data_IF_320860261453
#
_entry.id   IF_320860261453
#
_cell.length_a   1.000
_cell.length_b   1.000
_cell.length_c   1.000
_cell.angle_alpha   90.00
_cell.angle_beta   90.00
_cell.angle_gamma   90.00
#
_symmetry.space_group_name_H-M   'P 1'
#
loop_
_entity.id
_entity.type
_entity.pdbx_description
1 polymer ?
#
# COMPACT_ATOMS: atom_id res chain seq x y z
N UNK A 1 -4.71 -19.34 7.16
CA UNK A 1 -3.88 -20.47 6.04
C UNK A 1 -2.93 -19.41 5.20
N UNK A 2 -2.76 -20.38 4.12
CA UNK A 2 -1.64 -19.41 3.05
C UNK A 2 -2.51 -18.84 2.43
N UNK A 3 -2.17 -17.33 2.06
CA UNK A 3 -3.15 -16.26 1.57
C UNK A 3 -2.29 -16.86 -0.23
N UNK A 4 -2.86 -16.75 -1.22
CA UNK A 4 -2.73 -16.59 -2.34
C UNK A 4 -2.98 -15.46 -3.37
N UNK A 5 -2.46 -15.11 -4.41
CA UNK A 5 -2.50 -13.70 -5.40
C UNK A 5 -2.76 -14.38 -6.91
N UNK A 6 -4.06 -14.00 -7.21
CA UNK A 6 -3.09 -15.24 -8.81
C UNK A 6 -2.37 -13.64 -9.84
N UNK A 7 -2.45 -12.66 -8.96
CA UNK A 7 -1.92 -11.55 -10.11
C UNK A 7 -0.24 -11.53 -9.74
N UNK A 8 -0.18 -12.16 -8.79
CA UNK A 8 1.26 -12.51 -8.06
C UNK A 8 2.37 -14.06 -8.55
N UNK A 9 3.43 -13.86 -8.55
CA UNK A 9 4.12 -14.73 -8.74
C UNK A 9 4.45 -15.67 -7.38
N UNK A 10 4.85 -16.68 -8.03
CA UNK A 10 5.04 -18.01 -6.60
C UNK A 10 6.14 -17.02 -5.40
N UNK A 11 6.89 -16.84 -5.63
CA UNK A 11 8.15 -16.18 -4.85
C UNK A 11 7.47 -15.22 -3.92
N UNK A 12 6.70 -14.11 -4.99
CA UNK A 12 5.72 -13.13 -3.86
C UNK A 12 5.00 -13.60 -2.57
N UNK A 13 3.97 -14.55 -3.47
CA UNK A 13 2.95 -15.39 -2.55
C UNK A 13 3.94 -15.94 -1.19
N UNK A 14 4.84 -16.64 -1.60
CA UNK A 14 5.66 -17.32 -0.26
C UNK A 14 6.43 -16.48 0.57
N UNK A 15 6.99 -15.25 0.17
CA UNK A 15 7.20 -14.20 0.87
C UNK A 15 6.31 -13.55 1.53
N UNK A 16 5.36 -13.23 1.17
CA UNK A 16 4.11 -12.18 2.01
C UNK A 16 3.14 -13.31 3.27
N UNK A 17 3.29 -14.68 2.63
CA UNK A 17 2.97 -15.07 3.52
C UNK A 17 3.93 -15.86 4.79
N UNK A 18 5.51 -15.77 4.36
CA UNK A 18 6.10 -15.30 5.47
C UNK A 18 6.11 -14.77 6.28
N UNK A 19 5.74 -13.19 5.53
CA UNK A 19 5.72 -12.14 6.69
C UNK A 19 4.31 -11.89 7.32
N UNK A 20 3.37 -12.79 6.59
CA UNK A 20 1.72 -12.69 7.39
C UNK A 20 2.27 -14.03 8.63
N UNK A 21 3.03 -14.68 8.48
CA UNK A 21 3.17 -15.82 9.46
C UNK A 21 3.95 -15.74 10.31
N UNK A 22 4.85 -14.71 10.49
CA UNK A 22 6.15 -13.80 11.34
C UNK A 22 4.44 -12.49 12.00
N UNK A 23 3.69 -12.13 11.48
CA UNK A 23 2.70 -10.82 12.06
C UNK A 23 3.29 -9.67 11.60
N UNK A 24 4.08 -9.59 10.93
CA UNK A 24 5.03 -8.50 10.33
C UNK A 24 4.74 -7.73 8.62
N UNK A 25 3.51 -8.29 8.43
CA UNK A 25 2.73 -8.14 7.10
C UNK A 25 2.17 -6.33 7.38
N UNK A 26 1.69 -5.64 8.04
CA UNK A 26 1.05 -4.40 8.12
C UNK A 26 2.42 -3.77 8.16
N UNK A 27 3.30 -3.72 9.55
CA UNK A 27 4.18 -3.16 9.92
C UNK A 27 5.05 -2.90 8.39
N UNK A 28 5.80 -3.99 7.38
CA UNK A 28 6.15 -4.04 6.24
C UNK A 28 5.57 -3.12 5.65
N UNK A 29 4.40 -3.47 5.03
CA UNK A 29 2.92 -2.15 4.36
C UNK A 29 3.34 -0.70 4.43
N UNK A 30 3.44 -0.36 5.95
CA UNK A 30 3.20 0.54 6.45
C UNK A 30 4.77 1.58 5.91
N UNK A 31 6.08 0.82 6.61
CA UNK A 31 7.35 1.13 6.25
C UNK A 31 7.44 1.44 4.74
N UNK A 32 6.94 0.71 4.07
CA UNK A 32 7.40 0.80 2.26
C UNK A 32 6.22 1.88 1.90
N UNK A 33 5.09 1.93 2.29
CA UNK A 33 4.31 3.38 2.18
C UNK A 33 4.72 4.56 2.34
N UNK A 34 5.37 4.69 3.84
CA UNK A 34 6.25 5.79 4.28
C UNK A 34 7.31 6.18 3.52
N UNK A 35 7.94 4.93 3.06
CA UNK A 35 9.43 5.64 2.43
C UNK A 35 9.20 5.97 1.17
N UNK A 36 8.25 5.23 0.22
CA UNK A 36 7.30 5.75 -1.01
C UNK A 36 7.34 7.47 -1.00
N UNK A 37 6.34 7.97 0.23
CA UNK A 37 5.96 9.13 0.65
C UNK A 37 6.71 10.14 0.56
N UNK A 38 8.05 9.43 1.50
CA UNK A 38 9.52 10.17 2.37
C UNK A 38 10.03 11.04 0.34
N UNK A 39 10.38 9.82 -0.29
CA UNK A 39 10.84 9.57 -1.52
C UNK A 39 9.98 10.73 -2.53
N UNK A 40 9.25 10.65 -2.43
CA UNK A 40 8.13 11.50 -3.70
C UNK A 40 7.71 12.72 -3.35
N UNK A 41 8.46 13.11 -1.82
CA UNK A 41 8.62 14.85 -1.83
C UNK A 41 7.20 15.98 -2.29
N UNK A 42 6.14 15.19 -2.43
CA UNK A 42 4.74 15.95 -2.34
C UNK A 42 3.95 15.75 -0.95
N UNK A 43 3.62 16.96 -0.81
CA UNK A 43 3.04 17.27 0.54
C UNK A 43 1.58 16.51 0.48
N UNK A 44 1.53 15.39 1.38
CA UNK A 44 0.19 14.38 1.61
C UNK A 44 0.82 13.73 3.14
N UNK A 45 0.40 14.96 3.72
CA UNK A 45 0.28 14.69 5.36
C UNK A 45 -0.58 14.08 5.86
N UNK A 46 -1.51 14.18 5.46
CA UNK A 46 -2.92 13.37 5.40
C UNK A 46 -2.63 11.78 4.93
N UNK A 47 -2.21 11.56 4.48
CA UNK A 47 -2.12 10.26 3.96
C UNK A 47 -0.98 9.55 5.04
N UNK A 48 -0.11 10.19 4.89
CA UNK A 48 1.50 9.62 5.57
C UNK A 48 0.79 9.86 7.25
N UNK A 49 -0.05 10.51 7.79
CA UNK A 49 -0.90 10.58 8.75
C UNK A 49 -1.42 9.49 9.24
N UNK A 50 -2.26 9.10 7.98
CA UNK A 50 -3.31 7.78 8.13
C UNK A 50 -2.52 6.26 8.11
N UNK A 51 -1.69 6.39 7.52
CA UNK A 51 -0.85 5.26 7.06
C UNK A 51 0.02 5.08 8.15
N UNK A 52 0.44 6.21 8.93
CA UNK A 52 1.31 5.72 10.42
C UNK A 52 0.58 6.00 11.27
N UNK A 53 -0.43 6.10 11.63
CA UNK A 53 -1.52 5.63 12.84
C UNK A 53 -2.48 4.18 12.31
N UNK A 54 -1.97 3.59 11.03
CA UNK A 54 -2.78 2.33 10.56
C UNK A 54 -2.39 1.23 12.17
N UNK A 55 -3.34 0.64 12.43
CA UNK A 55 -3.18 -0.68 13.64
C UNK A 55 -3.46 -1.91 12.96
N UNK A 56 -3.03 -3.02 13.83
CA UNK A 56 -3.50 -4.42 13.07
C UNK A 56 -4.61 -4.28 13.45
N UNK A 57 -5.95 -4.08 15.05
CA UNK A 57 -7.19 -3.53 14.82
C UNK A 57 -7.96 -2.90 13.51
N UNK A 58 -7.54 -1.51 12.82
CA UNK A 58 -8.20 -1.16 11.86
C UNK A 58 -8.17 -2.35 10.49
N UNK A 59 -6.51 -2.82 10.75
CA UNK A 59 -6.20 -4.23 9.16
C UNK A 59 -7.72 -4.95 9.53
N UNK A 60 -7.71 -5.71 10.53
CA UNK A 60 -9.00 -6.64 11.25
C UNK A 60 -10.19 -6.39 10.90
N UNK A 61 -10.51 -5.26 11.48
CA UNK A 61 -11.70 -4.68 11.55
C UNK A 61 -12.28 -3.73 10.57
N UNK A 62 -11.38 -3.04 9.75
CA UNK A 62 -11.67 -2.00 8.93
C UNK A 62 -12.38 -0.65 9.52
N UNK A 63 -12.12 -0.25 10.39
CA UNK A 63 -12.61 0.51 11.54
C UNK A 63 -12.21 1.58 10.25
N UNK A 64 -11.25 2.17 9.93
CA UNK A 64 -11.02 3.23 9.38
C UNK A 64 -11.23 3.38 7.43
N UNK A 65 -12.41 2.24 7.39
CA UNK A 65 -12.72 1.97 5.57
C UNK A 65 -13.11 3.72 5.19
N UNK A 66 -13.86 4.23 6.04
CA UNK A 66 -14.62 5.28 5.51
C UNK A 66 -13.51 6.61 4.74
N UNK A 67 -12.50 6.28 6.16
CA UNK A 67 -11.40 7.54 6.03
C UNK A 67 -10.38 7.02 4.73
N UNK A 68 -10.19 6.47 4.66
CA UNK A 68 -9.35 5.55 3.19
C UNK A 68 -10.36 5.63 2.09
N UNK A 69 -11.54 5.51 2.00
CA UNK A 69 -12.07 5.95 0.79
C UNK A 69 -12.35 7.67 0.21
N UNK A 70 -12.41 8.49 1.47
CA UNK A 70 -12.68 9.63 1.20
C UNK A 70 -10.47 10.38 0.84
N UNK A 71 -9.61 10.00 1.81
CA UNK A 71 -8.17 9.96 0.88
C UNK A 71 -7.86 9.20 -0.68
N UNK A 72 -8.66 8.15 -0.81
CA UNK A 72 -8.36 8.06 -2.14
C UNK A 72 -9.22 8.50 -3.19
N UNK A 73 -10.61 8.72 -3.19
CA UNK A 73 -11.39 10.24 -3.95
C UNK A 73 -10.26 11.49 -3.70
N UNK A 74 -9.83 11.93 -3.00
CA UNK A 74 -9.40 13.35 -3.19
C UNK A 74 -7.64 13.17 -3.70
N UNK A 75 -7.69 11.95 -4.01
CA UNK A 75 -5.91 12.13 -4.58
C UNK A 75 -6.37 11.78 -5.94
N UNK A 76 -7.36 11.15 -6.15
CA UNK A 76 -7.71 10.72 -8.01
C UNK A 76 -8.70 11.80 -8.16
N UNK A 77 -8.78 12.29 -7.54
CA UNK A 77 -9.94 14.08 -8.26
C UNK A 77 -8.47 14.55 -8.26
N UNK A 78 -7.72 14.98 -7.33
CA UNK A 78 -6.28 15.81 -7.91
C UNK A 78 -5.57 15.49 -8.98
N UNK A 79 -5.43 13.88 -9.17
CA UNK A 79 -4.43 13.45 -10.04
C UNK A 79 -5.13 13.97 -11.38
N UNK A 80 -6.73 13.86 -11.88
CA UNK A 80 -7.18 13.91 -12.92
C UNK A 80 -7.23 15.48 -13.18
N UNK A 81 -6.93 16.22 -11.92
CA UNK A 81 -6.73 17.78 -12.64
C UNK A 81 -5.37 17.99 -13.15
N UNK A 82 -4.44 17.43 -12.74
CA UNK A 82 -3.02 17.52 -12.85
C UNK A 82 -2.98 17.21 -14.13
N UNK A 83 -3.33 15.74 -14.78
CA UNK A 83 -3.34 14.99 -15.82
C UNK A 83 -4.19 16.15 -16.57
N UNK A 84 -5.04 16.45 -16.50
CA UNK A 84 -5.79 17.17 -17.65
C UNK A 84 -5.15 18.78 -17.86
N UNK A 85 -4.07 19.44 -16.95
CA UNK A 85 -3.33 20.75 -17.12
C UNK A 85 -2.17 20.24 -17.56
N UNK A 86 -1.68 18.82 -17.42
CA UNK A 86 -0.71 18.65 -17.77
C UNK A 86 0.69 18.87 -16.94
N UNK A 87 0.52 18.90 -15.31
CA UNK A 87 1.10 19.56 -14.75
C UNK A 87 2.46 18.47 -14.51
N UNK A 88 3.56 19.18 -14.77
CA UNK A 88 4.97 18.15 -14.23
C UNK A 88 5.17 17.37 -13.06
N UNK A 89 4.29 17.95 -11.88
CA UNK A 89 4.39 16.90 -10.74
C UNK A 89 2.76 15.75 -10.61
N UNK A 90 2.51 15.60 -11.88
CA UNK A 90 1.19 14.32 -12.01
C UNK A 90 1.60 13.30 -11.35
N UNK A 91 2.91 12.81 -11.82
CA UNK A 91 3.50 11.50 -11.41
C UNK A 91 3.90 11.54 -10.10
N UNK A 92 4.09 12.48 -9.35
CA UNK A 92 4.60 12.37 -7.58
C UNK A 92 2.76 12.31 -7.32
N UNK A 93 1.52 12.66 -7.60
CA UNK A 93 0.56 12.69 -6.90
C UNK A 93 -0.37 11.44 -7.27
N UNK A 94 0.46 10.55 -8.28
CA UNK A 94 0.01 9.41 -8.60
C UNK A 94 0.73 8.51 -7.85
N UNK A 95 2.07 8.67 -7.06
CA UNK A 95 2.44 7.86 -6.04
C UNK A 95 1.59 8.02 -4.79
N UNK A 96 1.29 8.98 -4.65
CA UNK A 96 0.28 9.59 -3.12
C UNK A 96 -0.93 8.47 -3.24
N UNK A 97 -1.13 8.70 -4.61
CA UNK A 97 -2.86 8.10 -5.46
C UNK A 97 -3.00 6.87 -4.91
N UNK A 98 -1.77 6.24 -5.37
CA UNK A 98 -1.53 4.25 -5.53
C UNK A 98 -1.44 3.78 -4.06
N UNK A 99 -1.03 4.96 -3.30
CA UNK A 99 -0.50 4.69 -1.86
C UNK A 99 -1.82 4.74 -1.12
N UNK A 100 -2.79 5.58 -1.37
CA UNK A 100 -4.41 5.93 -1.05
C UNK A 100 -5.32 4.72 -1.75
N UNK A 101 -5.31 4.28 -2.83
CA UNK A 101 -5.66 3.38 -3.34
C UNK A 101 -5.20 1.87 -2.92
N UNK A 102 -4.48 1.40 -2.78
CA UNK A 102 -3.96 0.34 -1.87
C UNK A 102 -4.71 0.21 -0.17
N UNK A 103 -4.70 1.80 0.26
CA UNK A 103 -4.63 1.41 1.50
C UNK A 103 -6.76 1.25 1.74
N UNK A 104 -7.28 1.58 0.76
CA UNK A 104 -8.52 1.78 0.36
C UNK A 104 -8.90 0.27 0.22
N UNK A 105 -7.93 -0.64 -0.94
CA UNK A 105 -8.34 -2.04 -1.43
C UNK A 105 -8.32 -2.93 0.00
N UNK A 106 -6.77 -2.75 0.20
CA UNK A 106 -6.73 -3.62 1.81
C UNK A 106 -7.87 -3.46 2.94
N UNK A 107 -8.75 -2.61 3.21
CA UNK A 107 -10.03 -2.16 3.86
C UNK A 107 -11.32 -2.54 3.42
N UNK A 108 -11.04 -2.37 1.84
CA UNK A 108 -12.53 -3.00 1.60
C UNK A 108 -12.58 -4.64 1.64
N UNK A 109 -11.38 -4.93 1.47
CA UNK A 109 -11.26 -6.31 1.09
C UNK A 109 -11.89 -7.49 2.55
N UNK A 110 -13.16 -8.21 2.02
CA UNK A 110 -13.88 -8.74 3.40
C UNK A 110 -13.12 -9.86 3.94
N UNK A 111 -12.26 -10.36 3.41
CA UNK A 111 -11.37 -11.07 4.38
C UNK A 111 -10.13 -10.65 4.74
N UNK A 112 -10.30 -10.14 6.56
CA UNK A 112 -8.96 -9.99 7.27
C UNK A 112 -7.46 -10.84 6.67
N UNK A 113 -7.31 -11.81 6.16
CA UNK A 113 -6.29 -12.84 6.07
C UNK A 113 -5.86 -11.96 4.68
N UNK A 114 -6.55 -11.38 3.91
CA UNK A 114 -6.14 -11.10 2.36
C UNK A 114 -6.01 -9.73 2.36
N UNK A 115 -6.37 -8.78 3.41
CA UNK A 115 -6.82 -7.48 3.21
C UNK A 115 -4.83 -6.92 2.85
N UNK A 116 -3.98 -7.07 3.85
CA UNK A 116 -2.41 -6.78 3.73
C UNK A 116 -1.50 -7.35 2.28
N UNK A 117 -2.23 -8.49 2.01
CA UNK A 117 -1.73 -9.13 0.80
C UNK A 117 -2.37 -8.17 -0.43
N UNK A 118 -3.86 -7.93 -0.28
CA UNK A 118 -4.49 -7.20 -1.35
C UNK A 118 -3.65 -5.82 -1.46
N UNK A 119 -3.46 -4.78 -0.09
CA UNK A 119 -2.77 -3.83 -0.49
C UNK A 119 -1.52 -3.70 -1.08
N UNK A 120 -0.02 -4.92 -0.56
CA UNK A 120 0.61 -5.16 -0.90
C UNK A 120 0.63 -5.33 -2.74
N UNK A 121 -0.28 -6.07 -3.22
CA UNK A 121 -0.56 -6.10 -4.48
C UNK A 121 -0.90 -4.61 -5.19
N UNK A 122 -1.90 -4.11 -4.69
CA UNK A 122 -1.83 -2.52 -5.17
C UNK A 122 -0.74 -1.31 -5.07
N UNK A 123 -0.09 -1.76 -4.24
CA UNK A 123 1.68 -1.27 -4.21
C UNK A 123 1.95 -1.10 -5.62
N UNK A 124 1.87 -2.50 -6.69
CA UNK A 124 2.48 -2.47 -7.35
C UNK A 124 2.33 -1.92 -8.93
N UNK A 125 3.39 -1.01 -9.44
CA UNK A 125 3.94 -0.10 -10.73
C UNK A 125 4.37 -0.36 -11.24
N UNK A 126 5.08 0.53 -12.06
CA UNK A 126 6.06 0.86 -12.85
C UNK A 126 7.58 1.12 -12.30
N UNK A 127 7.66 1.95 -11.31
CA UNK A 127 8.49 2.51 -10.25
C UNK A 127 8.78 1.72 -9.14
N UNK A 128 7.55 0.42 -8.66
CA UNK A 128 7.92 -0.13 -7.93
C UNK A 128 7.16 -1.77 -8.32
N UNK A 129 8.02 -2.20 -8.94
CA UNK A 129 7.49 -3.78 -9.39
C UNK A 129 7.91 -4.64 -8.69
N UNK A 130 6.65 -5.81 -8.82
CA UNK A 130 6.92 -7.44 -8.20
C UNK A 130 7.90 -7.71 -7.69
N UNK A 131 9.57 -7.65 -8.59
CA UNK A 131 10.80 -8.15 -8.20
C UNK A 131 11.45 -7.29 -7.27
N UNK A 132 11.28 -5.83 -7.05
CA UNK A 132 11.45 -4.75 -5.80
C UNK A 132 10.62 -5.35 -4.69
N UNK A 133 9.53 -5.32 -4.83
CA UNK A 133 8.72 -6.22 -4.04
C UNK A 133 9.29 -7.29 -2.64
N UNK A 134 9.72 -8.00 -3.74
CA UNK A 134 10.18 -9.21 -3.25
C UNK A 134 11.33 -9.03 -2.47
N UNK A 135 12.57 -8.35 -3.14
CA UNK A 135 13.76 -7.76 -2.58
C UNK A 135 13.52 -7.57 -1.33
N UNK A 136 12.75 -6.25 -1.45
CA UNK A 136 12.50 -5.60 -0.37
C UNK A 136 11.97 -6.10 0.89
N UNK A 137 10.97 -7.33 0.72
CA UNK A 137 10.22 -8.29 1.72
C UNK A 137 11.47 -8.73 2.74
N UNK A 138 12.03 -9.87 1.68
CA UNK A 138 13.72 -10.45 2.08
C UNK A 138 14.22 -9.72 3.07
N UNK A 139 14.80 -8.64 2.00
CA UNK A 139 15.54 -7.46 2.97
C UNK A 139 14.70 -6.63 4.35
N UNK A 140 13.62 -7.16 4.59
CA UNK A 140 13.19 -6.89 5.59
C UNK A 140 12.84 -7.87 6.75
N UNK A 141 12.81 -9.25 5.97
CA UNK A 141 12.17 -10.37 7.22
C UNK A 141 14.16 -10.78 7.30
N UNK A 142 14.97 -10.59 6.98
CA UNK A 142 16.67 -10.72 7.26
C UNK A 142 16.57 -9.73 8.67
N UNK A 143 15.78 -8.50 8.80
CA UNK A 143 15.97 -7.52 10.42
C UNK A 143 15.59 -7.67 11.37
N UNK A 144 14.11 -8.97 11.32
CA UNK A 144 13.33 -9.43 12.00
C UNK A 144 12.79 -10.89 12.59
#
# INVERSE_FOLDING_TARGET
>A
MSVYRDQLGERSNNLINELLAKGLGLAFYKGKCLEILDVTGWDAKDVYEFVEHLTLADAETADKFQESEQLMAKYSDQLDEMEANQDPNSGKVLEVQTIALATYLMLEEPDKEQRVPVGLEALINSDYPEPKLCDDIEAFLQKH
#
